data_IF_265192823160
#
_entry.id   IF_265192823160
#
_cell.length_a   1.000
_cell.length_b   1.000
_cell.length_c   1.000
_cell.angle_alpha   90.00
_cell.angle_beta   90.00
_cell.angle_gamma   90.00
#
_symmetry.space_group_name_H-M   'P 1'
#
loop_
_entity.id
_entity.type
_entity.pdbx_description
1 polymer ?
#
# COMPACT_ATOMS: atom_id res chain seq x y z
N UNK A 1 -72.22 -45.33 -5.25
CA UNK A 1 -71.67 -45.41 -6.62
C UNK A 1 -70.01 -45.07 -6.60
N UNK A 2 -69.26 -46.05 -6.58
CA UNK A 2 -67.68 -45.96 -6.71
C UNK A 2 -67.45 -44.66 -8.04
N UNK A 3 -67.78 -44.74 -9.27
CA UNK A 3 -67.60 -43.86 -10.03
C UNK A 3 -67.20 -42.36 -9.60
N UNK A 4 -68.78 -41.98 -9.18
CA UNK A 4 -68.95 -40.68 -8.51
C UNK A 4 -67.77 -39.90 -7.61
N UNK A 5 -67.45 -41.18 -6.73
CA UNK A 5 -66.07 -40.59 -5.46
C UNK A 5 -64.92 -40.84 -6.36
N UNK A 6 -64.98 -41.66 -7.55
CA UNK A 6 -63.19 -41.32 -8.56
C UNK A 6 -63.55 -39.88 -9.29
N UNK A 7 -64.54 -39.75 -9.46
CA UNK A 7 -64.39 -38.78 -10.37
C UNK A 7 -64.69 -36.94 -9.09
N UNK A 8 -64.82 -37.26 -8.27
CA UNK A 8 -64.87 -35.88 -7.14
C UNK A 8 -63.32 -36.04 -6.61
N UNK A 9 -62.51 -37.21 -6.39
CA UNK A 9 -61.28 -37.26 -6.42
C UNK A 9 -60.36 -36.39 -6.83
N UNK A 10 -60.40 -36.74 -8.75
CA UNK A 10 -59.75 -36.59 -9.46
C UNK A 10 -60.33 -34.75 -9.80
N UNK A 11 -61.23 -34.53 -9.39
CA UNK A 11 -61.43 -33.15 -9.29
C UNK A 11 -60.81 -32.05 -8.11
N UNK A 12 -60.59 -32.72 -7.00
CA UNK A 12 -59.90 -32.33 -5.80
C UNK A 12 -58.28 -32.41 -5.43
N UNK A 13 -58.25 -33.87 -6.90
CA UNK A 13 -56.72 -33.80 -6.79
C UNK A 13 -56.21 -32.39 -7.71
N UNK A 14 -57.06 -31.97 -8.57
CA UNK A 14 -56.82 -30.97 -9.55
C UNK A 14 -56.53 -29.65 -9.13
N UNK A 15 -58.01 -29.55 -8.06
CA UNK A 15 -57.55 -27.99 -7.57
C UNK A 15 -56.11 -28.09 -6.13
N UNK A 16 -56.10 -28.91 -5.85
CA UNK A 16 -54.34 -28.82 -4.71
C UNK A 16 -53.55 -28.92 -5.96
N UNK A 17 -53.29 -29.50 -6.92
CA UNK A 17 -52.14 -29.55 -7.83
C UNK A 17 -52.13 -28.06 -8.44
N UNK A 18 -53.27 -27.19 -8.59
CA UNK A 18 -53.54 -25.91 -9.26
C UNK A 18 -53.07 -25.18 -8.00
N UNK A 19 -53.61 -24.99 -6.92
CA UNK A 19 -53.65 -24.45 -6.09
C UNK A 19 -52.15 -24.89 -5.50
N UNK A 20 -51.25 -25.53 -5.25
CA UNK A 20 -49.83 -25.88 -5.26
C UNK A 20 -48.93 -25.33 -5.79
N UNK A 21 -49.37 -24.94 -7.87
CA UNK A 21 -48.57 -23.84 -8.15
C UNK A 21 -48.30 -22.85 -8.52
N UNK A 22 -49.85 -22.03 -7.96
CA UNK A 22 -49.70 -20.69 -7.58
C UNK A 22 -49.18 -20.55 -6.25
N UNK A 23 -49.00 -21.21 -5.62
CA UNK A 23 -48.37 -21.14 -4.36
C UNK A 23 -46.69 -21.36 -4.93
N UNK A 24 -46.26 -21.89 -5.74
CA UNK A 24 -45.11 -22.06 -6.29
C UNK A 24 -44.69 -20.88 -7.03
N UNK A 25 -45.37 -20.50 -7.67
CA UNK A 25 -44.88 -18.91 -8.26
C UNK A 25 -44.46 -17.95 -7.51
N UNK A 26 -45.68 -17.86 -6.58
CA UNK A 26 -45.42 -17.29 -5.70
C UNK A 26 -44.31 -16.89 -5.02
N UNK A 27 -43.61 -18.08 -4.49
CA UNK A 27 -42.77 -18.41 -3.63
C UNK A 27 -40.99 -18.21 -4.81
N UNK A 28 -41.44 -18.37 -6.01
CA UNK A 28 -40.74 -18.26 -6.87
C UNK A 28 -40.26 -16.66 -6.91
N UNK A 29 -41.74 -16.05 -7.61
CA UNK A 29 -41.87 -14.66 -7.32
C UNK A 29 -40.61 -13.52 -6.31
N UNK A 30 -41.42 -14.63 -5.14
CA UNK A 30 -40.22 -13.27 -4.17
C UNK A 30 -39.18 -13.91 -3.73
N UNK A 31 -39.12 -15.00 -3.89
CA UNK A 31 -37.24 -15.83 -3.74
C UNK A 31 -36.78 -14.64 -4.78
N UNK A 32 -36.70 -14.66 -6.16
CA UNK A 32 -36.02 -13.85 -7.54
C UNK A 32 -36.20 -12.56 -7.28
N UNK A 33 -37.40 -11.92 -6.63
CA UNK A 33 -37.13 -10.36 -6.27
C UNK A 33 -36.10 -10.34 -5.11
N UNK A 34 -36.07 -11.02 -3.64
CA UNK A 34 -35.33 -11.04 -3.10
C UNK A 34 -33.52 -10.66 -3.75
N UNK A 35 -33.36 -12.20 -4.41
CA UNK A 35 -32.64 -12.41 -5.35
C UNK A 35 -31.76 -11.29 -6.14
N UNK A 36 -32.77 -10.89 -6.49
CA UNK A 36 -32.66 -9.03 -7.34
C UNK A 36 -32.20 -8.45 -6.50
N UNK A 37 -33.04 -8.21 -5.33
CA UNK A 37 -32.30 -6.63 -4.40
C UNK A 37 -31.25 -7.68 -3.58
N UNK A 38 -30.38 -8.42 -3.26
CA UNK A 38 -28.91 -8.50 -3.16
C UNK A 38 -28.01 -8.21 -3.86
N UNK A 39 -28.54 -8.97 -5.28
CA UNK A 39 -26.94 -8.55 -6.26
C UNK A 39 -27.52 -6.78 -6.78
N UNK A 40 -28.38 -6.23 -7.14
CA UNK A 40 -28.38 -4.73 -6.98
C UNK A 40 -27.23 -4.47 -5.91
N UNK A 41 -27.78 -4.38 -4.88
CA UNK A 41 -27.11 -3.73 -3.32
C UNK A 41 -25.59 -4.38 -3.49
N UNK A 42 -25.54 -5.55 -4.18
CA UNK A 42 -23.88 -5.87 -4.05
C UNK A 42 -23.08 -5.06 -5.52
N UNK A 43 -23.69 -4.96 -6.36
CA UNK A 43 -23.09 -4.30 -7.07
C UNK A 43 -23.11 -2.77 -6.89
N UNK A 44 -24.14 -1.94 -6.34
CA UNK A 44 -24.27 -0.75 -5.92
C UNK A 44 -22.56 -0.63 -4.99
N UNK A 45 -22.73 -1.39 -3.78
CA UNK A 45 -21.50 -1.30 -2.91
C UNK A 45 -20.18 -1.40 -3.64
N UNK A 46 -19.92 -2.74 -4.86
CA UNK A 46 -18.54 -2.81 -5.56
C UNK A 46 -18.53 -1.71 -6.33
N UNK A 47 -19.15 -0.69 -6.79
CA UNK A 47 -19.17 0.42 -7.82
C UNK A 47 -18.55 1.44 -6.65
N UNK A 48 -18.94 1.52 -5.44
CA UNK A 48 -19.08 2.95 -4.81
C UNK A 48 -17.61 2.72 -4.51
N UNK A 49 -17.41 1.14 -3.73
CA UNK A 49 -15.57 1.16 -3.35
C UNK A 49 -14.18 1.42 -4.20
N UNK A 50 -15.23 0.58 -5.69
CA UNK A 50 -14.19 1.08 -6.67
C UNK A 50 -13.80 2.68 -7.11
N UNK A 51 -14.93 3.06 -6.79
CA UNK A 51 -14.73 4.82 -7.05
C UNK A 51 -14.28 5.61 -5.79
N UNK A 52 -13.88 4.82 -4.70
CA UNK A 52 -13.82 6.10 -3.62
C UNK A 52 -11.89 5.33 -3.65
N UNK A 53 -11.47 3.86 -4.09
CA UNK A 53 -10.32 3.38 -4.38
C UNK A 53 -9.30 4.36 -5.02
N UNK A 54 -10.47 4.66 -6.57
CA UNK A 54 -10.17 6.00 -7.33
C UNK A 54 -9.25 7.07 -7.23
N UNK A 55 -10.46 7.54 -6.02
CA UNK A 55 -10.30 8.70 -5.71
C UNK A 55 -8.92 8.77 -4.43
N UNK A 56 -9.09 7.84 -3.40
CA UNK A 56 -8.00 8.25 -2.69
C UNK A 56 -6.72 8.06 -3.16
N UNK A 57 -6.60 6.78 -4.06
CA UNK A 57 -4.97 6.80 -5.26
C UNK A 57 -4.65 8.34 -5.94
N UNK A 58 -5.96 9.05 -6.37
CA UNK A 58 -5.81 10.19 -6.56
C UNK A 58 -5.37 10.91 -5.64
N UNK A 59 -5.95 11.23 -4.37
CA UNK A 59 -5.67 12.15 -3.21
C UNK A 59 -4.05 11.89 -3.05
N UNK A 60 -4.15 10.61 -3.09
CA UNK A 60 -2.35 10.36 -2.60
C UNK A 60 -1.44 10.52 -3.28
N UNK A 61 -1.55 10.78 -4.89
CA UNK A 61 -0.41 11.12 -5.80
C UNK A 61 -0.65 12.72 -5.58
N UNK A 62 -1.74 13.49 -5.76
CA UNK A 62 -1.75 15.14 -5.16
C UNK A 62 -1.10 15.63 -4.13
N UNK A 63 -0.94 14.71 -3.04
CA UNK A 63 -0.01 15.26 -1.80
C UNK A 63 1.09 14.28 -1.66
N UNK A 64 1.09 13.03 -2.35
CA UNK A 64 3.16 13.36 -3.15
C UNK A 64 3.66 14.44 -3.79
N UNK A 65 2.64 14.74 -4.94
CA UNK A 65 3.40 15.75 -5.78
C UNK A 65 3.42 17.29 -5.11
N UNK A 66 2.60 17.40 -4.11
CA UNK A 66 2.68 18.92 -2.98
C UNK A 66 3.78 18.15 -2.03
N UNK A 67 4.24 17.28 -1.71
CA UNK A 67 5.03 16.97 -0.85
C UNK A 67 6.49 17.29 -1.54
N UNK A 68 6.45 16.84 -2.93
CA UNK A 68 7.65 16.82 -3.71
C UNK A 68 8.46 18.53 -3.98
N UNK A 69 7.03 18.84 -4.20
CA UNK A 69 6.72 20.38 -4.44
C UNK A 69 7.38 21.31 -3.74
N UNK A 70 6.97 20.92 -2.52
CA UNK A 70 7.57 21.33 -0.94
C UNK A 70 9.08 21.47 -0.49
N UNK A 71 9.39 20.03 -0.77
CA UNK A 71 11.04 19.56 -0.66
C UNK A 71 12.00 20.66 -1.56
N UNK A 72 11.17 20.59 -2.98
CA UNK A 72 11.96 21.07 -4.42
C UNK A 72 12.27 22.74 -3.55
N UNK A 73 11.20 23.37 -3.23
CA UNK A 73 11.47 24.58 -2.37
C UNK A 73 11.84 24.81 -1.19
N UNK A 74 12.33 24.25 -0.52
CA UNK A 74 12.93 24.17 0.90
C UNK A 74 14.48 24.05 0.25
N UNK A 75 14.82 22.80 -0.18
CA UNK A 75 16.37 22.93 -1.19
C UNK A 75 16.71 24.53 -1.78
N UNK A 76 15.59 25.06 -2.99
CA UNK A 76 15.75 26.02 -3.50
C UNK A 76 16.29 27.53 -2.32
N UNK A 77 15.67 27.53 -1.46
CA UNK A 77 15.79 28.54 -0.29
C UNK A 77 17.16 28.65 0.17
N UNK A 78 17.72 27.14 0.65
CA UNK A 78 18.59 26.99 1.06
C UNK A 78 19.81 27.48 0.36
N UNK A 79 19.82 28.24 -0.98
CA UNK A 79 20.48 28.44 -1.85
C UNK A 79 21.18 29.89 -2.07
N UNK A 80 20.17 30.85 -1.20
CA UNK A 80 20.44 32.12 -1.35
C UNK A 80 20.55 33.13 -0.24
N UNK A 81 22.09 32.56 0.52
CA UNK A 81 22.80 32.65 1.42
C UNK A 81 24.20 33.32 1.48
N UNK A 82 24.42 34.23 0.56
CA UNK A 82 25.60 35.09 0.45
C UNK A 82 25.30 35.27 2.06
N UNK A 83 25.78 35.37 3.19
CA UNK A 83 26.63 36.22 3.93
C UNK A 83 27.85 35.12 4.49
N UNK A 84 29.12 34.92 3.99
CA UNK A 84 29.99 35.44 4.45
C UNK A 84 31.39 35.98 4.11
N UNK A 85 31.50 37.09 3.63
CA UNK A 85 32.97 37.91 3.17
C UNK A 85 33.47 38.07 4.57
N UNK A 86 34.43 37.14 4.73
CA UNK A 86 35.70 37.06 5.23
C UNK A 86 36.83 36.12 4.55
N UNK A 87 37.80 37.21 3.33
CA UNK A 87 38.89 36.48 2.64
C UNK A 87 39.98 35.51 3.34
N UNK A 88 40.52 34.39 2.85
CA UNK A 88 41.43 34.25 2.59
C UNK A 88 42.32 33.24 1.16
N UNK A 89 42.96 34.18 0.45
CA UNK A 89 43.39 33.34 -0.47
C UNK A 89 44.07 31.72 -0.42
N UNK A 90 43.37 31.52 -1.76
CA UNK A 90 43.98 30.69 -2.76
C UNK A 90 43.54 29.87 -3.58
N UNK A 91 43.17 30.38 -4.83
CA UNK A 91 43.34 30.25 -6.44
C UNK A 91 41.64 28.81 -6.70
N UNK A 92 41.66 29.39 -7.75
CA UNK A 92 40.59 29.04 -8.77
C UNK A 92 39.22 28.39 -8.39
N UNK A 93 38.33 29.10 -9.27
CA UNK A 93 37.48 28.85 -10.17
C UNK A 93 37.28 29.82 -11.19
N UNK A 94 35.86 29.10 -12.58
CA UNK A 94 35.43 28.19 -12.56
C UNK A 94 35.74 27.25 -13.91
N UNK A 95 34.44 26.20 -13.70
CA UNK A 95 34.11 25.55 -14.58
C UNK A 95 32.93 24.28 -14.64
N UNK A 96 31.44 24.83 -14.51
CA UNK A 96 30.21 24.13 -13.93
C UNK A 96 29.86 24.34 -15.35
N UNK A 97 29.97 22.72 -16.22
CA UNK A 97 29.52 22.37 -17.35
C UNK A 97 27.95 21.76 -16.65
N UNK A 98 27.16 22.57 -17.35
CA UNK A 98 26.05 22.08 -17.52
C UNK A 98 25.81 20.83 -18.23
N UNK A 99 25.23 19.77 -17.47
CA UNK A 99 24.60 18.28 -18.23
C UNK A 99 23.49 17.81 -17.59
N UNK A 100 22.76 18.51 -17.70
CA UNK A 100 21.12 18.41 -18.17
C UNK A 100 20.75 17.20 -18.98
N UNK A 101 21.30 15.89 -18.60
CA UNK A 101 20.52 14.57 -19.74
C UNK A 101 20.78 13.30 -18.85
N UNK A 102 20.43 13.30 -17.67
CA UNK A 102 20.96 11.53 -17.18
C UNK A 102 20.15 11.29 -16.40
N UNK A 103 19.18 12.32 -16.27
CA UNK A 103 18.29 11.25 -15.13
C UNK A 103 16.31 11.47 -15.59
N UNK A 104 16.42 10.45 -17.11
CA UNK A 104 15.40 10.42 -17.11
C UNK A 104 15.43 9.26 -17.98
N UNK A 105 16.15 7.96 -16.97
CA UNK A 105 15.85 6.12 -17.82
C UNK A 105 16.05 5.43 -16.80
N UNK A 106 14.95 5.62 -15.61
CA UNK A 106 14.37 4.27 -15.04
C UNK A 106 12.89 4.66 -15.09
N UNK A 107 12.24 4.85 -15.86
CA UNK A 107 10.65 5.00 -16.61
C UNK A 107 10.72 3.77 -17.57
N UNK A 108 10.89 2.75 -17.57
CA UNK A 108 10.20 1.46 -17.84
C UNK A 108 10.39 0.59 -17.57
N UNK A 109 9.84 -0.46 -16.26
CA UNK A 109 9.37 -1.38 -15.72
C UNK A 109 8.97 -1.69 -14.54
N UNK A 110 7.42 -1.41 -14.39
CA UNK A 110 6.59 -1.78 -13.34
C UNK A 110 5.17 -2.27 -13.88
N UNK A 111 5.34 -2.97 -14.65
CA UNK A 111 3.51 -3.97 -14.87
C UNK A 111 4.09 -5.23 -14.03
N UNK A 112 3.10 -5.64 -12.85
CA UNK A 112 3.52 -7.10 -11.95
C UNK A 112 4.28 -6.56 -11.32
N UNK A 113 3.34 -6.12 -9.72
CA UNK A 113 3.40 -7.23 -8.56
C UNK A 113 2.56 -6.36 -7.71
N UNK A 114 1.45 -7.13 -8.07
CA UNK A 114 0.58 -6.58 -6.77
C UNK A 114 0.87 -7.32 -5.11
N UNK A 115 0.94 -6.50 -4.12
CA UNK A 115 1.33 -6.93 -2.64
C UNK A 115 3.38 -6.04 -2.73
N UNK A 116 3.63 -5.24 -2.40
CA UNK A 116 4.74 -4.76 -2.11
C UNK A 116 5.40 -3.51 -1.81
N UNK A 117 4.51 -2.28 -1.58
CA UNK A 117 5.50 -1.07 -1.97
C UNK A 117 5.28 -0.29 -0.57
N UNK A 118 5.48 -1.52 0.58
CA UNK A 118 5.53 -0.90 2.22
C UNK A 118 6.99 -1.77 2.35
N UNK A 119 7.67 -2.40 1.29
CA UNK A 119 9.22 -3.08 1.80
C UNK A 119 10.23 -1.89 2.12
N UNK A 120 10.11 -0.73 1.02
CA UNK A 120 11.77 -0.22 0.93
C UNK A 120 11.76 0.57 2.18
N UNK A 121 10.86 1.13 2.77
CA UNK A 121 11.03 1.79 3.89
C UNK A 121 11.30 1.16 5.19
N UNK A 122 11.66 -0.43 5.15
CA UNK A 122 12.05 -1.38 6.07
C UNK A 122 13.02 -2.20 6.29
N UNK A 123 14.04 -1.50 4.47
CA UNK A 123 14.95 -2.03 4.44
C UNK A 123 16.32 -1.66 5.22
N UNK A 124 17.46 -2.57 5.40
CA UNK A 124 19.05 -2.41 6.08
C UNK A 124 19.26 -1.06 4.94
N UNK A 125 20.11 -0.27 5.66
CA UNK A 125 20.72 1.06 4.87
C UNK A 125 22.10 0.58 4.33
N UNK A 126 22.68 -0.72 4.55
CA UNK A 126 23.93 -1.24 4.05
C UNK A 126 23.87 -2.14 3.00
N UNK A 127 22.94 -3.08 3.08
CA UNK A 127 22.56 -3.89 2.00
C UNK A 127 21.67 -3.94 0.96
N UNK A 128 20.28 -2.99 1.45
CA UNK A 128 19.12 -2.70 0.62
C UNK A 128 18.10 -4.19 0.27
N UNK A 129 18.22 -5.12 1.08
CA UNK A 129 18.01 -6.43 0.96
C UNK A 129 17.40 -7.07 2.01
N UNK A 130 17.88 -6.60 2.57
CA UNK A 130 17.00 -7.36 4.81
C UNK A 130 16.66 -6.50 5.10
N UNK A 131 15.47 -6.54 6.05
CA UNK A 131 14.71 -5.87 6.65
C UNK A 131 15.73 -5.56 7.79
N UNK A 132 15.68 -4.19 8.19
CA UNK A 132 16.18 -3.82 9.30
C UNK A 132 15.37 -4.65 10.83
N UNK A 133 16.49 -4.99 11.73
CA UNK A 133 16.50 -5.60 12.52
C UNK A 133 17.52 -5.36 13.91
N UNK A 134 17.95 -4.37 13.63
CA UNK A 134 18.98 -4.25 15.20
C UNK A 134 18.77 -2.09 15.05
N UNK A 135 18.51 -2.37 16.55
CA UNK A 135 18.57 -1.12 17.24
C UNK A 135 19.55 -0.46 17.62
N UNK A 136 19.97 1.23 17.58
CA UNK A 136 21.57 0.73 18.02
C UNK A 136 20.91 2.37 19.87
N UNK A 137 21.70 2.18 20.36
CA UNK A 137 21.72 2.90 21.46
C UNK A 137 22.72 3.91 21.96
N UNK A 138 22.64 5.17 22.39
CA UNK A 138 21.34 5.36 22.94
C UNK A 138 20.63 6.54 21.34
N UNK A 139 20.89 6.39 20.42
CA UNK A 139 20.30 7.08 19.31
C UNK A 139 18.79 6.68 18.79
N UNK A 140 18.28 5.03 19.24
CA UNK A 140 18.05 4.46 19.18
C UNK A 140 17.29 4.52 17.86
N UNK A 141 18.12 4.41 16.61
CA UNK A 141 17.88 4.00 15.14
C UNK A 141 17.78 2.83 14.73
N UNK A 142 16.91 1.75 14.21
CA UNK A 142 16.87 0.78 13.37
C UNK A 142 17.16 0.68 12.38
N UNK A 143 18.20 0.43 12.17
CA UNK A 143 18.84 0.99 10.57
C UNK A 143 19.41 -0.07 9.79
N UNK A 144 19.83 -1.09 10.28
CA UNK A 144 20.78 -2.27 9.71
C UNK A 144 19.96 -3.51 9.90
N UNK A 145 20.25 -4.70 8.69
CA UNK A 145 19.47 -6.07 8.97
C UNK A 145 20.70 -6.58 10.50
N UNK A 146 20.35 -7.94 10.47
CA UNK A 146 21.10 -8.61 11.41
C UNK A 146 22.69 -8.82 10.94
N UNK A 147 22.92 -9.06 9.81
CA UNK A 147 23.82 -9.62 8.85
C UNK A 147 24.58 -8.39 8.88
N UNK A 148 24.38 -7.46 8.38
CA UNK A 148 24.87 -6.33 8.18
C UNK A 148 25.60 -5.62 9.67
N UNK A 149 24.81 -5.41 10.39
CA UNK A 149 24.91 -5.67 11.73
C UNK A 149 26.36 -6.39 12.32
N UNK A 150 26.14 -7.64 12.49
CA UNK A 150 27.63 -8.39 12.40
C UNK A 150 29.18 -7.99 11.62
N UNK A 151 29.09 -7.41 10.56
CA UNK A 151 29.81 -7.14 9.80
C UNK A 151 30.41 -5.58 10.55
N UNK A 152 29.01 -4.74 10.50
CA UNK A 152 29.48 -3.05 11.31
C UNK A 152 30.46 -3.60 12.61
N UNK A 153 30.08 -4.48 13.29
CA UNK A 153 30.81 -4.65 14.49
C UNK A 153 32.01 -5.11 14.34
N UNK A 154 32.12 -6.25 13.20
CA UNK A 154 33.41 -7.04 12.93
C UNK A 154 34.35 -6.09 12.40
N UNK A 155 33.93 -5.25 11.88
CA UNK A 155 35.15 -4.10 11.43
C UNK A 155 35.30 -2.75 12.07
N UNK A 156 34.72 -2.81 13.73
CA UNK A 156 35.21 -1.82 14.23
C UNK A 156 34.46 -0.52 14.01
N UNK A 157 33.76 -0.45 13.68
CA UNK A 157 32.71 0.52 13.37
C UNK A 157 31.53 0.68 15.09
N UNK A 158 32.08 1.46 15.93
CA UNK A 158 31.04 2.03 16.95
C UNK A 158 29.95 3.39 16.62
N UNK A 159 29.97 3.79 15.42
CA UNK A 159 29.01 4.98 15.13
C UNK A 159 27.80 4.35 14.46
N UNK A 160 26.49 5.22 14.49
CA UNK A 160 24.86 4.54 14.04
C UNK A 160 25.57 5.15 12.20
N UNK A 161 25.19 4.39 11.35
CA UNK A 161 25.38 4.57 10.21
C UNK A 161 24.60 5.90 9.34
N UNK A 162 23.42 6.38 10.46
CA UNK A 162 22.59 7.23 9.68
C UNK A 162 22.60 8.56 10.61
N UNK A 163 23.12 8.26 12.10
CA UNK A 163 23.16 9.62 12.41
C UNK A 163 24.42 10.13 13.33
N UNK A 164 25.37 8.73 13.18
CA UNK A 164 26.90 9.30 13.67
C UNK A 164 27.15 8.99 15.38
N UNK A 165 26.00 8.79 15.74
CA UNK A 165 26.13 8.89 17.35
C UNK A 165 26.65 7.64 17.75
N UNK A 166 27.90 7.76 18.62
CA UNK A 166 27.91 6.29 19.39
C UNK A 166 27.32 5.23 19.97
N UNK A 167 27.46 4.26 19.45
CA UNK A 167 27.06 2.94 19.22
C UNK A 167 27.39 2.43 21.02
N UNK A 168 26.83 2.91 21.95
CA UNK A 168 26.93 1.65 23.27
C UNK A 168 26.15 0.58 23.51
N UNK A 169 25.22 0.24 22.60
CA UNK A 169 24.64 -1.40 22.74
C UNK A 169 23.75 -1.45 21.50
N UNK A 170 23.77 -2.73 20.78
CA UNK A 170 23.23 -3.09 20.05
C UNK A 170 22.53 -4.11 20.47
N UNK A 171 20.63 -3.91 20.23
CA UNK A 171 19.63 -4.53 20.26
C UNK A 171 18.89 -5.34 18.55
N UNK A 172 18.86 -6.70 18.53
CA UNK A 172 18.34 -7.37 17.66
C UNK A 172 16.52 -7.44 17.85
N UNK A 173 16.09 -6.83 17.42
CA UNK A 173 14.63 -6.71 17.25
C UNK A 173 13.87 -8.45 16.86
N UNK A 174 13.37 -8.96 17.26
CA UNK A 174 12.37 -10.16 15.88
C UNK A 174 10.76 -9.95 16.31
N UNK A 175 10.27 -9.64 15.34
CA UNK A 175 8.98 -9.24 15.34
C UNK A 175 8.44 -11.43 15.44
N UNK A 176 7.14 -10.90 15.65
CA UNK A 176 6.49 -12.16 16.15
C UNK A 176 5.81 -11.87 14.71
N UNK A 177 5.88 -13.47 14.41
CA UNK A 177 5.30 -13.78 12.63
C UNK A 177 3.71 -13.70 12.73
N UNK A 178 2.89 -12.95 12.33
CA UNK A 178 1.62 -12.33 12.05
C UNK A 178 0.92 -13.57 11.33
#
# INVERSE_FOLDING_TARGET
>A
DKWRQEETAKEEALVQLNSEKEERRRLEYTSKSKEDAIRTKAETDYQQYRDDIRRLESEIAQLRLKTDSSKIAALRWGVDHSYASRPTDNKSLPKLKDNSSQLARDIVDFQDSSVGDVKRERECVMCLSEEMSVVFLPCAHQVVCTNCNELHEKQGMKDCPSCRAPIMQRISVRFADS
#
